data_IF_593200164842
#
_entry.id   IF_593200164842
#
_cell.length_a   1.000
_cell.length_b   1.000
_cell.length_c   1.000
_cell.angle_alpha   90.00
_cell.angle_beta   90.00
_cell.angle_gamma   90.00
#
_symmetry.space_group_name_H-M   'P 1'
#
loop_
_entity.id
_entity.type
_entity.pdbx_description
1 polymer ?
#
# COMPACT_ATOMS: atom_id res chain seq x y z
N UNK A 1 -9.50 -7.72 29.41
CA UNK A 1 -8.66 -8.63 29.89
C UNK A 1 -9.17 -9.66 30.78
N UNK A 2 -9.46 -11.08 30.40
CA UNK A 2 -10.53 -11.66 31.39
C UNK A 2 -10.65 -13.06 31.15
N UNK A 3 -10.81 -12.84 29.76
CA UNK A 3 -11.08 -14.54 29.64
C UNK A 3 -9.81 -15.53 29.65
N UNK A 4 -8.79 -15.13 28.70
CA UNK A 4 -7.06 -15.79 28.32
C UNK A 4 -6.68 -16.08 29.90
N UNK A 5 -6.09 -14.98 30.75
CA UNK A 5 -5.83 -15.34 31.83
C UNK A 5 -6.35 -16.18 32.76
N UNK A 6 -8.01 -16.61 33.03
CA UNK A 6 -8.65 -17.06 33.78
C UNK A 6 -8.69 -18.45 33.26
N UNK A 7 -8.02 -19.08 31.90
CA UNK A 7 -7.42 -20.65 31.28
C UNK A 7 -8.91 -20.86 30.32
N UNK A 8 -9.91 -20.34 30.15
CA UNK A 8 -11.42 -20.14 29.07
C UNK A 8 -10.42 -19.80 27.69
N UNK A 9 -9.44 -19.60 27.38
CA UNK A 9 -8.94 -19.69 26.11
C UNK A 9 -8.54 -21.31 25.40
N UNK A 10 -9.37 -21.42 24.32
CA UNK A 10 -9.06 -22.20 23.40
C UNK A 10 -7.73 -22.52 22.82
N UNK A 11 -6.92 -23.95 23.17
CA UNK A 11 -5.89 -24.05 22.98
C UNK A 11 -5.49 -23.72 21.12
N UNK A 12 -6.35 -24.07 20.28
CA UNK A 12 -6.24 -23.89 18.99
C UNK A 12 -6.35 -22.19 18.32
N UNK A 13 -7.22 -21.26 19.32
CA UNK A 13 -7.12 -20.00 19.17
C UNK A 13 -5.72 -19.52 19.94
N UNK A 14 -5.11 -19.70 20.83
CA UNK A 14 -3.75 -19.88 21.30
C UNK A 14 -2.67 -20.05 20.10
N UNK A 15 -2.70 -20.95 20.06
CA UNK A 15 -1.54 -21.10 18.66
C UNK A 15 -1.83 -20.73 17.25
N UNK A 16 -3.09 -20.13 16.72
CA UNK A 16 -3.74 -19.39 16.20
C UNK A 16 -3.08 -17.93 16.34
N UNK A 17 -3.07 -17.20 17.52
CA UNK A 17 -2.73 -16.27 17.59
C UNK A 17 -0.99 -16.47 17.80
N UNK A 18 -0.15 -17.19 18.33
CA UNK A 18 1.09 -17.63 18.20
C UNK A 18 1.63 -17.45 16.42
N UNK A 19 0.83 -18.02 15.77
CA UNK A 19 0.94 -18.02 14.55
C UNK A 19 1.08 -16.77 13.90
N UNK A 20 0.22 -16.13 13.85
CA UNK A 20 -0.38 -14.70 13.46
C UNK A 20 0.90 -13.82 13.51
N UNK A 21 1.05 -13.93 15.28
CA UNK A 21 2.66 -13.20 15.51
C UNK A 21 3.63 -13.49 15.56
N UNK A 22 4.19 -14.73 14.89
CA UNK A 22 5.15 -14.93 13.90
C UNK A 22 5.38 -14.24 12.43
N UNK A 23 4.25 -14.74 12.08
CA UNK A 23 3.74 -13.72 10.60
C UNK A 23 3.97 -12.18 10.48
N UNK A 24 3.39 -11.33 11.56
CA UNK A 24 3.44 -9.83 12.10
C UNK A 24 4.39 -9.47 12.18
N UNK A 25 5.44 -10.38 12.80
CA UNK A 25 6.71 -10.13 13.41
C UNK A 25 8.23 -9.84 12.32
N UNK A 26 7.63 -9.78 11.36
CA UNK A 26 8.74 -9.30 10.31
C UNK A 26 7.76 -9.00 8.66
N UNK A 27 8.18 -7.39 8.63
CA UNK A 27 7.21 -7.33 7.44
C UNK A 27 7.91 -8.35 5.92
N UNK A 28 9.12 -8.95 6.18
CA UNK A 28 8.98 -9.61 4.76
C UNK A 28 8.31 -11.24 4.84
N UNK A 29 8.49 -12.10 6.15
CA UNK A 29 7.01 -12.96 6.22
C UNK A 29 5.91 -12.99 5.77
N UNK A 30 5.58 -11.00 6.33
CA UNK A 30 4.16 -11.30 6.04
C UNK A 30 4.00 -10.78 4.36
N UNK A 31 5.10 -10.22 3.92
CA UNK A 31 4.66 -9.61 2.01
C UNK A 31 4.32 -11.51 1.49
N UNK A 32 5.65 -12.52 2.24
CA UNK A 32 5.47 -13.48 1.82
C UNK A 32 4.24 -14.31 1.71
N UNK A 33 3.47 -14.00 3.01
CA UNK A 33 2.77 -14.99 3.24
C UNK A 33 0.97 -14.46 2.21
N UNK A 34 1.34 -12.89 2.55
CA UNK A 34 0.45 -12.31 1.95
C UNK A 34 0.47 -12.73 0.34
N UNK A 35 1.32 -13.17 -0.89
CA UNK A 35 1.47 -13.92 -2.17
C UNK A 35 1.35 -14.97 -1.86
N UNK A 36 1.47 -16.07 -1.08
CA UNK A 36 0.66 -16.69 -1.03
C UNK A 36 -1.14 -16.86 -0.79
N UNK A 37 -1.37 -16.09 0.17
CA UNK A 37 -2.74 -15.87 0.47
C UNK A 37 -3.26 -15.26 -0.74
N UNK A 38 -2.47 -14.90 -1.60
CA UNK A 38 -3.24 -14.14 -2.86
C UNK A 38 -3.91 -15.20 -3.67
N UNK A 39 -2.94 -16.46 -3.84
CA UNK A 39 -2.53 -17.70 -4.52
C UNK A 39 -3.87 -18.27 -4.40
N UNK A 40 -3.67 -18.84 -2.70
CA UNK A 40 -4.58 -19.42 -2.50
C UNK A 40 -6.36 -18.98 -2.47
N UNK A 41 -6.51 -17.93 -2.31
CA UNK A 41 -8.42 -17.49 -2.32
C UNK A 41 -8.34 -17.41 -3.30
N UNK A 42 -8.05 -18.03 -5.04
CA UNK A 42 -8.66 -17.99 -5.92
C UNK A 42 -9.47 -18.96 -6.16
N UNK A 43 -9.19 -20.21 -5.16
CA UNK A 43 -10.09 -21.07 -4.64
C UNK A 43 -11.37 -20.88 -4.65
N UNK A 44 -11.55 -19.47 -3.10
CA UNK A 44 -12.65 -19.45 -2.52
C UNK A 44 -13.34 -18.00 -2.86
N UNK A 45 -12.67 -17.30 -3.53
CA UNK A 45 -13.20 -15.81 -4.12
C UNK A 45 -14.49 -16.08 -5.09
N UNK A 46 -15.61 -15.87 -5.46
CA UNK A 46 -16.09 -15.74 -6.34
C UNK A 46 -16.81 -14.13 -5.97
N UNK A 47 -17.10 -13.28 -7.55
CA UNK A 47 -17.29 -12.51 -7.81
C UNK A 47 -16.72 -10.89 -7.00
N UNK A 48 -15.58 -11.26 -6.91
CA UNK A 48 -14.60 -10.23 -6.08
C UNK A 48 -14.58 -10.54 -4.79
N UNK A 49 -15.71 -11.15 -4.00
CA UNK A 49 -15.60 -11.41 -2.79
C UNK A 49 -15.33 -13.02 -2.21
N UNK A 50 -15.27 -12.94 -1.13
CA UNK A 50 -15.43 -14.68 -0.58
C UNK A 50 -16.31 -15.11 -0.25
N UNK A 51 -17.63 -15.46 -0.74
CA UNK A 51 -19.04 -15.74 0.08
C UNK A 51 -19.35 -17.15 0.89
N UNK A 52 -18.11 -17.87 1.06
CA UNK A 52 -17.92 -19.01 2.00
C UNK A 52 -18.02 -18.95 2.95
N UNK A 53 -19.24 -19.43 3.94
CA UNK A 53 -19.69 -19.22 4.94
C UNK A 53 -19.05 -20.61 6.05
N UNK A 54 -18.05 -21.58 5.92
CA UNK A 54 -17.38 -21.96 6.51
C UNK A 54 -16.08 -21.72 6.59
N UNK A 55 -16.05 -21.82 7.96
CA UNK A 55 -14.90 -21.90 8.82
C UNK A 55 -14.97 -20.73 9.54
N UNK A 56 -13.62 -19.71 9.78
CA UNK A 56 -13.52 -18.49 10.92
C UNK A 56 -14.39 -17.26 10.39
N UNK A 57 -14.51 -17.41 8.74
CA UNK A 57 -15.73 -16.67 8.19
C UNK A 57 -16.75 -16.50 8.40
N UNK A 58 -17.71 -17.67 8.63
CA UNK A 58 -19.19 -17.90 8.69
C UNK A 58 -19.65 -16.98 9.83
N UNK A 59 -19.46 -16.38 10.52
CA UNK A 59 -20.35 -15.33 11.50
C UNK A 59 -20.23 -14.03 10.93
N UNK A 60 -19.31 -14.04 10.08
CA UNK A 60 -18.73 -12.32 9.17
C UNK A 60 -19.84 -12.33 7.87
N UNK A 61 -19.89 -13.70 6.97
CA UNK A 61 -20.40 -13.93 5.83
C UNK A 61 -21.80 -13.87 6.01
N UNK A 62 -22.49 -14.25 7.05
CA UNK A 62 -23.61 -14.43 7.38
C UNK A 62 -24.40 -12.79 7.03
N UNK A 63 -23.72 -11.55 6.99
CA UNK A 63 -24.26 -10.36 6.94
C UNK A 63 -23.52 -9.76 5.71
N UNK A 64 -21.91 -10.03 5.77
CA UNK A 64 -21.19 -9.50 4.79
C UNK A 64 -20.84 -10.22 3.67
N UNK A 65 -20.13 -9.50 2.50
CA UNK A 65 -19.03 -10.28 1.85
C UNK A 65 -17.79 -10.30 2.14
N UNK A 66 -16.98 -11.15 2.58
CA UNK A 66 -15.47 -10.55 2.99
C UNK A 66 -15.06 -10.28 1.56
N UNK A 67 -13.84 -9.02 1.37
CA UNK A 67 -13.92 -8.86 -0.16
C UNK A 67 -12.45 -9.63 -0.49
N UNK A 68 -12.09 -10.08 -1.30
CA UNK A 68 -10.89 -10.62 -1.79
C UNK A 68 -9.59 -9.63 -1.36
N UNK A 69 -8.52 -10.70 -1.29
CA UNK A 69 -7.17 -9.71 -0.91
C UNK A 69 -6.96 -8.89 -2.19
N UNK A 70 -6.39 -7.75 -1.99
CA UNK A 70 -5.97 -7.01 -3.22
C UNK A 70 -5.02 -7.91 -4.42
N UNK A 71 -4.70 -7.76 -5.23
CA UNK A 71 -3.60 -8.02 -6.02
C UNK A 71 -1.87 -7.33 -5.75
N UNK A 72 -2.31 -6.31 -5.26
CA UNK A 72 -0.93 -5.20 -4.97
C UNK A 72 -1.03 -5.05 -3.63
N UNK A 73 -0.07 -4.35 -3.05
CA UNK A 73 -0.32 -3.90 -1.65
C UNK A 73 -0.06 -2.43 -1.70
N UNK A 74 -0.26 -1.30 -1.42
CA UNK A 74 0.16 -0.05 -1.20
C UNK A 74 1.57 0.13 -1.69
N UNK A 75 2.12 -0.92 -0.59
CA UNK A 75 3.85 -0.78 -0.76
C UNK A 75 4.60 -1.26 -1.35
N UNK A 76 3.71 -2.26 -2.55
CA UNK A 76 4.39 -2.71 -3.84
C UNK A 76 4.00 -1.62 -5.29
N UNK A 77 2.70 -0.93 -4.80
CA UNK A 77 2.65 -0.15 -6.10
C UNK A 77 3.61 0.93 -5.39
N UNK A 78 3.60 1.65 -4.30
CA UNK A 78 4.53 2.69 -4.28
C UNK A 78 6.10 2.59 -4.66
N UNK A 79 6.76 0.90 -4.72
CA UNK A 79 7.91 1.04 -5.56
C UNK A 79 8.27 1.56 -6.80
N UNK A 80 6.87 0.92 -7.07
CA UNK A 80 6.60 0.85 -8.63
C UNK A 80 6.58 2.18 -9.17
N UNK A 81 5.69 3.04 -8.63
CA UNK A 81 5.43 4.36 -9.10
C UNK A 81 6.87 5.33 -8.43
N UNK A 82 7.92 4.86 -7.84
CA UNK A 82 8.85 5.57 -7.24
C UNK A 82 9.96 5.19 -8.44
N UNK A 83 10.09 4.24 -8.81
CA UNK A 83 11.12 3.72 -9.77
C UNK A 83 10.61 4.14 -11.37
N UNK A 84 9.12 4.13 -11.62
CA UNK A 84 8.59 4.95 -12.53
C UNK A 84 9.21 6.83 -13.04
N UNK A 85 9.01 6.94 -12.32
CA UNK A 85 9.20 8.92 -11.52
C UNK A 85 10.94 8.53 -11.43
N UNK A 86 11.94 7.99 -11.17
CA UNK A 86 13.05 7.96 -11.10
C UNK A 86 14.07 7.87 -12.54
N UNK A 87 12.66 6.92 -13.18
CA UNK A 87 13.13 6.51 -14.85
C UNK A 87 12.98 7.83 -15.99
N UNK A 88 11.43 8.74 -15.14
CA UNK A 88 10.91 9.92 -16.12
C UNK A 88 11.79 11.35 -16.02
N UNK A 89 11.89 11.04 -14.72
CA UNK A 89 12.99 12.58 -14.16
C UNK A 89 14.45 12.88 -15.03
N UNK A 90 14.56 11.59 -15.66
CA UNK A 90 16.15 11.91 -16.07
C UNK A 90 15.56 12.70 -17.70
N UNK A 91 14.40 12.24 -18.55
CA UNK A 91 14.22 12.91 -19.49
C UNK A 91 13.27 14.06 -19.75
N UNK A 92 13.76 14.95 -19.38
CA UNK A 92 13.39 16.07 -19.57
C UNK A 92 13.48 16.37 -20.49
N UNK A 93 11.94 16.93 -21.54
CA UNK A 93 12.45 17.17 -22.99
C UNK A 93 12.91 18.68 -22.57
N UNK A 94 14.12 18.37 -24.28
CA UNK A 94 14.58 19.87 -23.89
C UNK A 94 14.04 20.83 -24.54
N UNK A 95 12.80 20.83 -25.35
CA UNK A 95 12.11 21.93 -25.30
C UNK A 95 11.38 22.64 -23.81
N UNK A 96 11.31 21.77 -23.27
CA UNK A 96 10.66 22.10 -21.93
C UNK A 96 11.65 22.96 -21.04
N UNK A 97 13.34 22.68 -20.95
CA UNK A 97 14.40 22.74 -20.08
C UNK A 97 14.21 24.47 -20.92
N UNK A 98 14.34 24.71 -22.14
CA UNK A 98 15.03 25.53 -22.67
C UNK A 98 13.73 26.62 -22.32
N UNK A 99 12.87 26.50 -22.16
CA UNK A 99 11.70 27.30 -22.20
C UNK A 99 11.59 27.90 -20.24
N UNK A 100 12.39 26.83 -19.78
CA UNK A 100 12.43 27.26 -18.15
C UNK A 100 13.74 28.21 -18.53
N UNK A 101 15.03 27.57 -18.87
CA UNK A 101 15.92 28.61 -19.23
C UNK A 101 15.41 30.35 -19.25
N UNK A 102 15.06 30.30 -20.58
CA UNK A 102 14.39 31.52 -21.32
C UNK A 102 13.62 32.67 -19.95
N UNK A 103 12.60 32.32 -19.49
CA UNK A 103 11.63 32.13 -18.20
C UNK A 103 12.66 32.88 -17.28
N UNK A 104 13.61 31.97 -16.72
CA UNK A 104 14.34 32.97 -15.68
C UNK A 104 15.67 33.68 -16.17
N UNK A 105 15.69 33.62 -17.35
CA UNK A 105 16.77 34.68 -17.59
C UNK A 105 15.66 36.31 -18.15
N UNK A 106 14.59 35.94 -18.46
CA UNK A 106 13.17 37.22 -18.52
C UNK A 106 13.23 37.75 -17.18
N UNK A 107 13.05 37.48 -16.02
CA UNK A 107 12.87 37.19 -14.50
C UNK A 107 14.00 38.05 -14.00
N UNK A 108 15.42 37.18 -14.13
CA UNK A 108 16.27 38.20 -13.82
C UNK A 108 16.67 39.71 -14.25
N UNK A 109 16.61 39.78 -15.84
CA UNK A 109 16.56 40.79 -16.42
C UNK A 109 15.51 41.82 -15.94
N UNK A 110 13.96 41.26 -15.70
CA UNK A 110 12.91 42.27 -14.95
C UNK A 110 13.30 42.36 -13.85
N UNK A 111 14.36 41.91 -12.64
CA UNK A 111 14.79 42.13 -11.85
C UNK A 111 15.91 43.54 -11.87
N UNK A 112 16.60 42.66 -12.37
CA UNK A 112 17.69 43.73 -12.58
C UNK A 112 16.91 45.47 -13.35
N UNK A 113 16.00 44.92 -14.29
CA UNK A 113 15.10 46.28 -14.47
C UNK A 113 14.25 47.08 -13.78
N UNK A 114 13.75 46.75 -12.69
CA UNK A 114 12.61 47.22 -11.75
C UNK A 114 13.75 47.75 -10.25
N UNK A 115 13.69 49.08 -10.66
CA UNK A 115 13.60 49.96 -9.10
C UNK A 115 13.43 49.51 -8.22
N UNK A 116 14.32 49.56 -6.76
CA UNK A 116 13.33 48.80 -5.62
C UNK A 116 12.71 50.06 -5.40
N UNK A 117 11.43 49.85 -5.41
CA UNK A 117 9.95 50.70 -5.18
C UNK A 117 9.49 50.04 -4.27
N UNK A 118 9.28 50.18 -2.92
CA UNK A 118 8.70 51.88 -2.11
C UNK A 118 8.25 51.38 -0.92
N UNK A 119 8.73 51.98 0.19
CA UNK A 119 8.64 52.15 1.30
C UNK A 119 6.73 52.92 1.11
#
# INVERSE_FOLDING_TARGET
RRKVERGYGDKAEGLGMKGFGAIMAKSQRFSSVMKVGRIGQKLLVRDGGIPSKLGPLKGWNNYRIAPKLADESFRESWKELQEELDKNSREMDPSIQKRMEDLLAKRKVEELKGEPGHE
#
